data_IF_376618332287
#
_entry.id   IF_376618332287
#
_cell.length_a   1.000
_cell.length_b   1.000
_cell.length_c   1.000
_cell.angle_alpha   90.00
_cell.angle_beta   90.00
_cell.angle_gamma   90.00
#
_symmetry.space_group_name_H-M   'P 1'
#
loop_
_entity.id
_entity.type
_entity.pdbx_description
1 polymer ?
#
# COMPACT_ATOMS: atom_id res chain seq x y z
N UNK A 1 19.11 2.01 4.84
CA UNK A 1 18.06 1.37 6.13
C UNK A 1 18.08 0.18 6.13
N UNK A 2 18.70 -0.47 7.31
CA UNK A 2 18.62 -1.64 7.63
C UNK A 2 17.38 -1.80 8.62
N UNK A 3 15.94 -2.78 8.44
CA UNK A 3 14.82 -2.42 8.69
C UNK A 3 15.26 -4.10 9.66
N UNK A 4 15.87 -3.61 10.99
CA UNK A 4 16.11 -4.23 12.36
C UNK A 4 14.52 -5.52 12.53
N UNK A 5 14.30 -6.22 12.29
CA UNK A 5 13.03 -6.77 12.28
C UNK A 5 12.69 -6.81 14.04
N UNK A 6 11.52 -6.77 13.94
CA UNK A 6 11.21 -6.61 15.50
C UNK A 6 10.52 -7.92 15.97
N UNK A 7 11.22 -8.66 15.88
CA UNK A 7 10.47 -9.68 16.38
C UNK A 7 9.34 -9.57 17.27
N UNK A 8 8.35 -10.16 17.51
CA UNK A 8 7.47 -10.00 18.95
C UNK A 8 7.69 -10.27 20.28
N UNK A 9 9.04 -11.16 20.33
CA UNK A 9 9.62 -11.56 21.52
C UNK A 9 10.73 -10.60 22.13
N UNK A 10 10.85 -9.07 21.33
CA UNK A 10 11.73 -8.49 21.57
C UNK A 10 10.91 -7.37 22.74
N UNK A 11 9.52 -7.17 22.06
CA UNK A 11 9.06 -6.57 22.59
C UNK A 11 8.29 -6.10 23.65
N UNK A 12 8.66 -5.06 24.42
CA UNK A 12 8.26 -5.06 26.31
C UNK A 12 7.19 -4.20 25.99
N UNK A 13 5.85 -4.41 26.99
CA UNK A 13 5.57 -3.36 27.70
C UNK A 13 5.24 -3.40 28.97
N UNK A 14 5.76 -1.87 29.18
CA UNK A 14 5.69 -1.58 30.53
C UNK A 14 5.14 -0.45 31.25
N UNK A 15 3.99 -0.27 32.04
CA UNK A 15 2.96 0.88 32.22
C UNK A 15 2.70 1.92 30.86
N UNK A 16 3.43 3.42 30.95
CA UNK A 16 3.12 4.11 29.93
C UNK A 16 4.17 3.63 28.96
N UNK A 17 4.56 2.83 28.45
CA UNK A 17 5.18 2.95 27.46
C UNK A 17 6.09 1.11 26.95
N UNK A 18 6.61 1.31 25.83
CA UNK A 18 6.58 -0.09 24.84
C UNK A 18 8.05 0.45 25.36
N UNK A 19 8.67 -1.08 24.60
CA UNK A 19 10.19 -1.03 24.61
C UNK A 19 10.89 -2.11 23.77
N UNK A 20 11.32 -1.53 22.60
CA UNK A 20 12.10 -2.14 21.57
C UNK A 20 13.32 -2.26 21.13
N UNK A 21 13.92 -2.95 21.52
CA UNK A 21 16.05 -3.72 22.05
C UNK A 21 15.91 -2.08 22.94
N UNK A 22 16.74 -1.15 22.33
CA UNK A 22 17.62 0.37 23.70
C UNK A 22 16.48 1.56 23.15
N UNK A 23 15.69 1.24 22.51
CA UNK A 23 14.17 2.30 22.67
C UNK A 23 13.06 2.02 23.41
N UNK A 24 12.66 3.29 23.72
CA UNK A 24 10.96 3.11 24.82
C UNK A 24 10.51 4.54 24.29
N UNK A 25 9.15 4.13 23.73
CA UNK A 25 8.00 5.26 23.00
C UNK A 25 6.87 4.84 23.79
N UNK A 26 5.86 6.09 23.96
CA UNK A 26 4.58 5.38 24.43
C UNK A 26 3.60 4.34 23.41
N UNK A 27 3.80 4.43 22.03
CA UNK A 27 2.96 3.61 21.61
C UNK A 27 4.24 2.81 20.57
N UNK A 28 3.99 1.48 20.17
CA UNK A 28 4.35 0.72 19.16
C UNK A 28 3.43 1.10 17.64
N UNK A 29 3.59 1.46 16.61
CA UNK A 29 2.79 1.54 15.32
C UNK A 29 3.19 0.57 14.38
N UNK A 30 2.36 -0.65 13.77
CA UNK A 30 2.85 -1.91 13.06
C UNK A 30 2.73 -1.42 11.84
N UNK A 31 3.19 -1.16 11.01
CA UNK A 31 3.01 -0.66 9.56
C UNK A 31 4.27 -1.43 8.43
N UNK A 32 3.44 -3.06 8.45
CA UNK A 32 4.33 -4.04 8.37
C UNK A 32 3.91 -4.22 7.09
N UNK A 33 3.18 -3.57 6.47
CA UNK A 33 2.65 -4.28 4.54
C UNK A 33 2.23 -5.38 4.66
N UNK A 34 2.39 -6.29 3.50
CA UNK A 34 1.46 -6.71 2.82
C UNK A 34 1.46 -8.09 3.47
N UNK A 35 2.11 -8.82 3.99
CA UNK A 35 2.60 -10.51 4.59
C UNK A 35 2.31 -10.08 6.04
N UNK A 36 1.68 -9.07 7.13
CA UNK A 36 1.87 -9.32 8.35
C UNK A 36 0.43 -9.93 8.66
N UNK A 37 0.40 -10.28 10.10
CA UNK A 37 -0.78 -11.55 10.64
C UNK A 37 -1.47 -10.64 10.91
N UNK A 38 -2.39 -10.19 10.19
CA UNK A 38 -3.58 -8.96 10.39
C UNK A 38 -4.94 -9.64 9.65
N UNK A 39 -6.14 -10.11 10.95
CA UNK A 39 -7.49 -10.00 10.18
C UNK A 39 -8.21 -9.14 8.80
N UNK A 40 -8.57 -9.77 8.19
CA UNK A 40 -9.04 -9.03 7.31
C UNK A 40 -7.71 -8.70 6.17
N UNK A 41 -6.69 -8.22 6.46
CA UNK A 41 -5.21 -7.85 5.20
C UNK A 41 -5.24 -9.39 4.97
N UNK A 42 -5.31 -8.72 3.35
CA UNK A 42 -4.99 -9.84 2.24
C UNK A 42 -4.08 -9.32 1.36
N UNK A 43 -2.44 -9.88 0.60
CA UNK A 43 -2.04 -9.59 -0.59
C UNK A 43 -2.56 -9.64 -1.54
N UNK A 44 -2.33 -8.35 -2.25
CA UNK A 44 -2.74 -8.17 -3.57
C UNK A 44 -1.39 -7.71 -4.57
N UNK A 45 -1.46 -8.39 -5.59
CA UNK A 45 -0.36 -8.25 -6.79
C UNK A 45 -1.05 -7.63 -7.38
N UNK A 46 0.01 -6.42 -7.76
CA UNK A 46 -0.13 -5.52 -9.44
C UNK A 46 1.27 -5.62 -9.99
N UNK A 47 0.59 -5.47 -11.16
CA UNK A 47 1.99 -5.46 -12.26
C UNK A 47 1.32 -3.98 -13.02
N UNK A 48 2.64 -3.43 -13.60
CA UNK A 48 2.84 -2.42 -14.22
C UNK A 48 3.52 -2.19 -15.74
N UNK A 49 3.35 -1.45 -16.05
CA UNK A 49 4.72 -1.22 -17.52
C UNK A 49 5.04 0.42 -17.49
N UNK A 50 6.41 0.43 -17.72
CA UNK A 50 6.75 1.92 -17.81
C UNK A 50 7.32 2.05 -19.14
N UNK A 51 6.47 3.18 -19.81
CA UNK A 51 6.47 3.24 -21.59
C UNK A 51 7.01 4.28 -21.56
N UNK A 52 7.56 4.67 -23.21
CA UNK A 52 7.95 5.70 -23.61
C UNK A 52 6.91 6.62 -24.23
N UNK A 53 6.56 7.29 -24.35
CA UNK A 53 4.99 7.63 -25.06
C UNK A 53 5.50 8.82 -25.50
N UNK A 54 5.73 9.17 -26.81
CA UNK A 54 5.43 11.02 -27.51
C UNK A 54 4.44 11.61 -27.05
N UNK A 55 4.70 12.71 -26.67
CA UNK A 55 4.04 13.94 -26.94
C UNK A 55 3.10 13.79 -25.60
N UNK A 56 3.30 13.13 -24.30
CA UNK A 56 2.48 13.02 -23.86
C UNK A 56 2.58 14.38 -22.13
N UNK A 57 1.46 14.57 -22.27
CA UNK A 57 1.80 15.87 -20.90
C UNK A 57 2.06 15.45 -19.88
N UNK A 58 3.30 16.02 -19.49
CA UNK A 58 3.91 15.65 -18.05
C UNK A 58 3.10 16.08 -17.24
N UNK A 59 1.94 17.21 -17.06
CA UNK A 59 1.08 17.53 -15.97
C UNK A 59 -0.07 16.99 -15.70
N UNK A 60 0.06 15.53 -17.04
CA UNK A 60 -1.72 15.04 -16.70
C UNK A 60 -1.79 13.71 -16.52
N UNK A 61 -2.21 13.48 -15.48
CA UNK A 61 -2.25 12.18 -15.16
C UNK A 61 -3.67 11.68 -15.56
N UNK A 62 -3.60 10.39 -16.23
CA UNK A 62 -4.97 9.83 -16.84
C UNK A 62 -5.25 8.40 -15.82
N UNK A 63 -6.67 8.12 -15.90
CA UNK A 63 -7.61 7.19 -15.31
C UNK A 63 -8.74 6.87 -16.14
N UNK A 64 -8.10 5.90 -16.99
CA UNK A 64 -9.45 4.77 -17.48
C UNK A 64 -9.17 3.27 -17.63
N UNK A 65 -9.59 2.62 -16.97
CA UNK A 65 -9.76 0.92 -16.52
C UNK A 65 -8.17 0.35 -16.08
N UNK A 66 -6.71 1.57 -16.47
CA UNK A 66 -5.51 2.20 -16.34
C UNK A 66 -5.37 3.03 -16.05
N UNK A 67 -4.23 3.73 -14.89
CA UNK A 67 -3.78 4.86 -14.28
C UNK A 67 -2.22 5.06 -15.64
N UNK A 68 -2.48 6.25 -16.26
CA UNK A 68 -1.14 6.70 -16.72
C UNK A 68 -0.67 7.43 -15.82
N UNK A 69 0.68 8.04 -15.34
CA UNK A 69 1.28 8.55 -14.01
C UNK A 69 2.35 8.96 -15.13
N UNK A 70 2.54 10.48 -16.09
CA UNK A 70 3.83 11.06 -16.30
C UNK A 70 5.25 10.54 -15.01
N UNK A 71 6.23 10.61 -15.41
CA UNK A 71 7.83 10.28 -14.78
C UNK A 71 8.51 11.21 -14.78
N UNK A 72 8.09 12.34 -16.30
CA UNK A 72 9.39 12.98 -16.62
C UNK A 72 9.91 12.33 -18.09
N UNK A 73 11.24 12.71 -18.89
CA UNK A 73 11.83 12.66 -20.12
C UNK A 73 10.97 11.73 -20.72
N UNK A 74 9.73 11.92 -21.18
CA UNK A 74 8.57 11.58 -22.31
C UNK A 74 8.30 9.97 -21.31
N UNK A 75 8.58 9.45 -20.46
CA UNK A 75 7.97 8.23 -19.80
C UNK A 75 7.02 8.32 -18.69
N UNK A 76 6.01 7.10 -18.79
CA UNK A 76 4.54 7.07 -18.12
C UNK A 76 5.12 5.71 -17.34
N UNK A 77 4.48 5.78 -16.22
CA UNK A 77 3.80 4.89 -15.77
C UNK A 77 2.52 4.13 -16.05
N UNK A 78 2.55 3.37 -16.33
CA UNK A 78 1.13 2.20 -16.52
C UNK A 78 0.53 1.79 -15.77
N UNK A 79 -0.57 1.77 -14.91
CA UNK A 79 -0.92 0.59 -13.80
C UNK A 79 -2.58 0.30 -13.96
N UNK A 80 -2.92 -0.59 -13.34
CA UNK A 80 -2.16 -1.99 -13.26
C UNK A 80 -3.17 -3.21 -12.56
N UNK A 81 -2.56 -4.48 -13.22
CA UNK A 81 -3.19 -5.68 -12.63
C UNK A 81 -3.78 -5.71 -11.15
N UNK A 82 -4.75 -6.96 -10.91
CA UNK A 82 -5.00 -6.98 -9.57
C UNK A 82 -5.05 -8.80 -9.89
N UNK A 83 -4.26 -9.68 -8.84
CA UNK A 83 -3.84 -10.97 -8.92
C UNK A 83 -4.11 -11.10 -7.38
N UNK A 84 -4.67 -12.29 -7.23
CA UNK A 84 -4.94 -12.63 -5.72
C UNK A 84 -4.17 -13.92 -5.32
N UNK A 85 -3.60 -14.91 -6.41
CA UNK A 85 -2.88 -15.73 -6.24
C UNK A 85 -1.29 -15.63 -6.69
N UNK A 86 -0.19 -16.30 -6.22
CA UNK A 86 0.81 -16.03 -6.14
C UNK A 86 1.50 -14.92 -6.48
N UNK A 87 1.41 -14.02 -5.29
CA UNK A 87 1.54 -12.84 -5.33
C UNK A 87 2.89 -12.25 -5.24
N UNK A 88 3.59 -13.72 -4.88
CA UNK A 88 5.26 -13.07 -5.28
C UNK A 88 6.00 -13.82 -6.62
N UNK A 89 5.30 -14.33 -6.94
CA UNK A 89 5.81 -14.53 -8.57
C UNK A 89 5.79 -12.72 -9.19
N UNK A 90 7.28 -12.89 -9.72
CA UNK A 90 7.58 -11.41 -10.33
C UNK A 90 6.53 -11.13 -11.53
N UNK A 91 6.87 -10.24 -12.41
CA UNK A 91 5.74 -10.05 -13.61
C UNK A 91 5.03 -11.19 -13.95
N UNK A 92 4.23 -11.28 -15.37
CA UNK A 92 4.16 -12.34 -15.89
C UNK A 92 3.73 -11.81 -17.40
N UNK A 93 3.57 -12.63 -18.18
CA UNK A 93 3.68 -12.73 -19.73
C UNK A 93 1.65 -12.00 -19.94
N UNK A 94 0.87 -12.73 -19.20
CA UNK A 94 -0.33 -12.96 -18.76
C UNK A 94 -0.37 -11.17 -19.09
N UNK A 95 -0.10 -10.95 -17.60
CA UNK A 95 0.28 -9.19 -16.84
C UNK A 95 0.85 -8.17 -17.87
N UNK A 96 1.60 -8.73 -18.81
CA UNK A 96 2.08 -7.87 -19.71
C UNK A 96 1.35 -7.36 -21.00
N UNK A 97 0.54 -8.66 -21.35
CA UNK A 97 -0.67 -8.36 -22.26
C UNK A 97 -1.60 -7.51 -21.85
N UNK A 98 -2.37 -7.82 -20.91
CA UNK A 98 -3.19 -7.18 -20.23
C UNK A 98 -2.95 -5.42 -20.21
N UNK A 99 -1.80 -5.42 -19.67
CA UNK A 99 -1.51 -4.10 -19.52
C UNK A 99 -1.23 -3.03 -21.54
N UNK A 100 -0.79 -3.80 -22.28
CA UNK A 100 -0.21 -3.49 -23.42
C UNK A 100 -2.07 -3.28 -24.45
N UNK A 101 -2.52 -4.03 -24.26
CA UNK A 101 -4.04 -3.74 -24.19
C UNK A 101 -5.14 -2.13 -23.71
N UNK A 102 -4.43 -1.98 -22.40
CA UNK A 102 -4.99 -1.05 -21.54
C UNK A 102 -4.44 0.06 -22.28
N UNK A 103 -2.97 0.04 -22.16
CA UNK A 103 -1.76 1.50 -22.84
C UNK A 103 -2.70 2.01 -24.37
N UNK A 104 -2.92 0.69 -25.52
CA UNK A 104 -3.38 0.92 -26.09
C UNK A 104 -4.51 1.78 -26.52
N UNK A 105 -5.74 1.63 -25.54
CA UNK A 105 -6.87 1.94 -25.29
C UNK A 105 -6.93 3.26 -24.69
N UNK A 106 -5.82 3.93 -23.97
CA UNK A 106 -5.10 5.37 -23.40
C UNK A 106 -4.63 5.91 -24.18
N UNK A 107 -3.64 5.44 -25.19
CA UNK A 107 -2.48 6.16 -26.37
C UNK A 107 -3.21 6.02 -27.47
N UNK A 108 -3.16 7.25 -28.17
CA UNK A 108 -3.53 7.15 -29.22
C UNK A 108 -2.65 6.82 -30.46
N UNK A 109 -0.91 6.70 -29.28
CA UNK A 109 0.15 6.73 -30.36
C UNK A 109 1.06 5.58 -30.14
N UNK A 110 1.74 4.84 -31.06
CA UNK A 110 2.47 4.35 -30.46
C UNK A 110 3.31 4.40 -29.44
N UNK A 111 3.78 3.73 -29.16
CA UNK A 111 4.99 3.57 -27.35
C UNK A 111 5.17 2.34 -27.47
N UNK A 112 6.24 2.45 -26.49
CA UNK A 112 7.98 1.63 -26.59
C UNK A 112 7.54 1.44 -25.16
N UNK A 113 7.96 -0.05 -24.84
CA UNK A 113 7.41 -0.68 -23.33
C UNK A 113 9.21 -0.07 -22.96
N UNK A 114 9.72 0.61 -21.96
CA UNK A 114 10.80 0.38 -21.29
C UNK A 114 11.18 -0.79 -20.42
N UNK A 115 10.11 -0.81 -19.14
CA UNK A 115 10.27 -1.99 -18.32
C UNK A 115 8.72 -2.59 -17.85
N UNK A 116 8.67 -3.26 -17.31
CA UNK A 116 7.28 -3.97 -16.63
C UNK A 116 8.00 -3.97 -14.92
N UNK A 117 7.38 -3.07 -14.01
CA UNK A 117 6.91 -3.58 -12.62
C UNK A 117 5.92 -4.34 -12.10
N UNK A 118 6.15 -4.36 -10.46
CA UNK A 118 5.35 -5.17 -10.10
C UNK A 118 5.74 -5.04 -8.69
N UNK A 119 4.95 -5.26 -7.93
CA UNK A 119 4.34 -5.18 -5.92
C UNK A 119 3.35 -6.04 -5.43
N UNK A 120 3.46 -5.63 -4.30
CA UNK A 120 2.51 -6.51 -3.73
C UNK A 120 1.40 -5.68 -2.98
N UNK A 121 0.18 -5.21 -2.54
CA UNK A 121 -0.70 -4.07 -1.63
C UNK A 121 -0.89 -4.80 -0.82
N UNK A 122 -0.56 -4.27 0.88
CA UNK A 122 -1.36 -4.75 1.66
C UNK A 122 -3.03 -4.17 1.63
N UNK A 123 -3.99 -5.16 1.03
CA UNK A 123 -5.40 -4.57 1.41
C UNK A 123 -5.89 -5.06 2.28
N UNK A 124 -7.13 -4.25 2.51
CA UNK A 124 -7.93 -5.40 3.81
C UNK A 124 -9.07 -6.05 2.13
N UNK A 125 -9.91 -6.92 3.28
CA UNK A 125 -10.57 -7.80 2.23
C UNK A 125 -12.06 -6.76 1.82
N UNK A 126 -12.43 -5.98 2.82
CA UNK A 126 -13.37 -5.25 2.49
C UNK A 126 -12.74 -3.39 1.47
N UNK A 127 -11.68 -3.41 1.30
CA UNK A 127 -10.98 -2.34 0.80
C UNK A 127 -10.83 -1.00 1.40
N UNK A 128 -11.14 -1.35 2.70
CA UNK A 128 -11.11 -0.20 3.48
C UNK A 128 -9.57 -0.03 4.77
N UNK A 129 -9.11 0.80 4.85
CA UNK A 129 -7.64 0.75 6.00
C UNK A 129 -7.81 0.22 6.84
N UNK A 130 -6.70 -0.53 7.72
CA UNK A 130 -6.77 -1.36 8.63
C UNK A 130 -6.17 -0.49 9.86
N UNK A 131 -6.93 0.35 10.44
CA UNK A 131 -6.21 1.23 11.88
C UNK A 131 -6.61 0.36 13.65
N UNK A 132 -6.01 1.05 14.37
CA UNK A 132 -6.21 0.31 15.58
C UNK A 132 -5.48 -0.16 16.68
N UNK A 133 -5.56 -0.05 17.99
CA UNK A 133 -5.12 -0.65 18.97
C UNK A 133 -5.07 -2.47 18.81
N UNK A 134 -3.93 -3.23 19.15
CA UNK A 134 -3.94 -4.36 19.20
C UNK A 134 -3.68 -5.09 20.42
N UNK A 135 -2.82 -4.30 20.98
CA UNK A 135 -2.58 -4.44 22.49
C UNK A 135 -2.54 -3.45 23.56
N UNK A 136 -2.02 -3.56 24.26
CA UNK A 136 -2.31 -2.28 25.22
C UNK A 136 -1.52 -0.76 25.03
N UNK A 137 -0.20 -1.20 24.64
CA UNK A 137 0.70 -0.25 23.91
C UNK A 137 0.89 -0.72 22.49
N UNK A 138 0.06 -1.05 21.95
CA UNK A 138 0.23 -0.90 20.46
C UNK A 138 -0.86 -1.32 19.23
N UNK A 139 -0.74 -0.64 17.97
CA UNK A 139 -1.31 -0.26 17.20
C UNK A 139 -0.58 -0.92 15.58
N UNK A 140 -2.03 -0.72 15.00
CA UNK A 140 -1.58 -0.81 13.51
C UNK A 140 -1.78 -0.09 12.61
N UNK A 141 -1.01 0.41 11.68
CA UNK A 141 -1.77 1.07 10.35
C UNK A 141 -1.00 0.14 9.01
N UNK A 142 -2.22 -0.47 8.41
CA UNK A 142 -2.39 -0.98 7.32
C UNK A 142 -3.13 -1.34 6.58
N UNK A 143 -2.95 -2.03 5.35
CA UNK A 143 -4.19 -2.17 4.58
C UNK A 143 -4.91 -1.14 4.10
N UNK A 144 -4.08 -0.25 3.76
CA UNK A 144 -4.14 1.09 2.58
C UNK A 144 -4.34 0.61 0.93
N UNK A 145 -4.42 -0.55 0.73
CA UNK A 145 -4.83 -0.95 -0.81
C UNK A 145 -3.73 -0.19 -1.91
N UNK A 146 -4.46 -0.03 -2.94
CA UNK A 146 -4.05 0.95 -3.75
C UNK A 146 -4.66 2.58 -3.72
N UNK A 147 -4.77 2.86 -2.65
CA UNK A 147 -5.08 4.52 -2.64
C UNK A 147 -4.71 4.81 -1.57
N UNK A 148 -3.03 3.76 -1.04
CA UNK A 148 -2.51 4.64 0.46
C UNK A 148 -1.77 5.68 -0.37
N UNK A 149 -1.13 6.02 -1.11
CA UNK A 149 -1.23 7.74 -1.07
C UNK A 149 -1.81 8.53 -0.72
N UNK A 150 -3.00 8.75 -0.95
CA UNK A 150 -4.33 9.36 -0.71
C UNK A 150 -4.77 9.34 0.39
N UNK A 151 -4.67 7.96 1.14
CA UNK A 151 -5.47 8.06 2.43
C UNK A 151 -4.16 7.94 3.92
N UNK A 152 -3.34 7.82 3.17
CA UNK A 152 -2.26 7.85 4.10
C UNK A 152 -2.07 9.10 5.36
N UNK A 153 -2.40 9.91 4.78
CA UNK A 153 -2.39 11.41 5.88
C UNK A 153 -3.18 11.31 6.43
N UNK A 154 -4.79 11.19 5.73
CA UNK A 154 -6.19 11.54 6.55
C UNK A 154 -5.76 10.33 7.87
N UNK A 155 -5.63 8.76 7.53
CA UNK A 155 -5.31 7.84 8.63
C UNK A 155 -4.18 8.15 9.72
N UNK A 156 -3.36 8.43 9.32
CA UNK A 156 -2.30 8.77 10.16
C UNK A 156 -2.44 9.90 11.33
N UNK A 157 -3.88 10.98 10.96
CA UNK A 157 -4.11 11.87 11.80
C UNK A 157 -5.11 11.08 12.29
N UNK A 158 -6.06 10.17 12.08
CA UNK A 158 -6.88 9.60 12.21
C UNK A 158 -6.89 8.97 13.56
N UNK A 159 -5.67 8.39 13.31
CA UNK A 159 -4.86 7.10 14.51
C UNK A 159 -4.37 7.72 15.36
N UNK A 160 -3.07 8.94 15.25
CA UNK A 160 -2.50 9.58 16.10
C UNK A 160 -3.48 10.47 17.34
N UNK A 161 -4.66 10.85 16.66
CA UNK A 161 -6.20 11.32 17.63
C UNK A 161 -6.74 10.05 18.37
N UNK A 162 -6.53 9.15 17.89
CA UNK A 162 -7.23 7.97 18.50
C UNK A 162 -6.11 7.69 19.38
N UNK A 163 -4.56 7.56 19.16
CA UNK A 163 -3.84 6.62 20.42
C UNK A 163 -3.33 7.94 21.58
N UNK A 164 -3.41 9.54 21.32
CA UNK A 164 -2.84 9.98 22.02
C UNK A 164 -4.01 11.09 22.73
N UNK A 165 -5.24 11.28 21.67
CA UNK A 165 -6.63 11.82 23.09
C UNK A 165 -7.70 11.25 22.95
N UNK A 166 -7.57 10.16 22.28
CA UNK A 166 -8.90 8.95 22.75
C UNK A 166 -9.70 9.24 21.65
N UNK A 167 -9.47 9.78 20.95
CA UNK A 167 -10.31 10.08 19.59
C UNK A 167 -11.13 8.90 19.29
N UNK A 168 -12.34 8.62 18.93
CA UNK A 168 -12.96 7.29 18.94
C UNK A 168 -12.77 6.86 17.25
N UNK A 169 -11.87 5.86 16.56
CA UNK A 169 -11.69 5.56 15.39
C UNK A 169 -13.06 5.36 13.98
N UNK A 170 -13.09 6.12 12.88
CA UNK A 170 -14.35 5.53 12.26
C UNK A 170 -14.37 4.11 12.10
N UNK A 171 -16.00 3.46 12.14
CA UNK A 171 -15.72 1.98 11.81
C UNK A 171 -15.29 1.41 10.85
N UNK A 172 -15.34 2.12 9.81
CA UNK A 172 -15.20 1.68 8.44
C UNK A 172 -13.70 1.61 8.46
N UNK A 173 -12.68 1.97 9.04
CA UNK A 173 -11.10 1.57 9.03
C UNK A 173 -10.26 1.55 10.61
N UNK A 174 -11.61 0.82 11.52
CA UNK A 174 -11.18 0.28 12.82
C UNK A 174 -11.07 -0.97 12.79
N UNK A 175 -9.90 -1.74 12.68
CA UNK A 175 -9.58 -2.87 12.51
C UNK A 175 -10.38 -4.20 13.40
N UNK A 176 -11.42 -3.45 14.54
CA UNK A 176 -11.49 -4.38 15.06
C UNK A 176 -13.12 -4.86 14.20
N UNK A 177 -13.65 -4.35 12.77
CA UNK A 177 -14.34 -5.15 12.07
C UNK A 177 -14.27 -6.49 11.65
N UNK A 178 -12.67 -6.95 11.55
CA UNK A 178 -12.20 -8.13 11.51
C UNK A 178 -11.67 -9.48 12.45
N UNK A 179 -12.20 -8.75 13.60
CA UNK A 179 -12.18 -9.58 15.30
C UNK A 179 -13.01 -10.78 14.86
#
# INVERSE_FOLDING_TARGET
FMIRDVAPQIVREHGNAVRVHEHSAGWLVWCTGAFAHLPGLIPVKGEGLTLRVPGVDPDRIMQQQAFAIPIGKGLVKLGSTYVWEDVLSGPSNEGRSQLIERAKALFCAEFRIEDQWWGVRPTARDRRPLLGTISERQAVFNGLGSRGVLLAPWCAGHLADHLLEGTALDPEVDRSRFD
#
